data_IF_937596245271
#
_entry.id   IF_937596245271
#
_cell.length_a   1.000
_cell.length_b   1.000
_cell.length_c   1.000
_cell.angle_alpha   90.00
_cell.angle_beta   90.00
_cell.angle_gamma   90.00
#
_symmetry.space_group_name_H-M   'P 1'
#
loop_
_entity.id
_entity.type
_entity.pdbx_description
1 polymer ?
#
# COMPACT_ATOMS: atom_id res chain seq x y z
N UNK A 1 -45.28 -49.37 37.65
CA UNK A 1 -43.14 -49.26 37.02
C UNK A 1 -43.18 -48.57 35.61
N UNK A 2 -43.02 -47.13 36.13
CA UNK A 2 -42.62 -46.26 35.21
C UNK A 2 -41.27 -45.75 34.82
N UNK A 3 -40.76 -45.81 33.97
CA UNK A 3 -39.73 -45.65 34.04
C UNK A 3 -39.43 -44.21 32.89
N UNK A 4 -38.90 -43.20 33.43
CA UNK A 4 -38.94 -41.66 33.30
C UNK A 4 -37.28 -41.89 32.77
N UNK A 5 -36.97 -41.36 31.37
CA UNK A 5 -36.08 -41.42 30.53
C UNK A 5 -35.65 -39.71 30.29
N UNK A 6 -34.49 -39.32 31.05
CA UNK A 6 -34.44 -38.31 31.32
C UNK A 6 -33.34 -37.86 29.82
N UNK A 7 -34.11 -36.99 29.23
CA UNK A 7 -33.65 -36.61 28.18
C UNK A 7 -31.89 -35.40 28.12
N UNK A 8 -31.07 -35.63 27.77
CA UNK A 8 -30.05 -34.65 27.77
C UNK A 8 -29.94 -33.34 27.22
N UNK A 9 -29.93 -32.15 28.11
CA UNK A 9 -29.45 -31.19 28.14
C UNK A 9 -27.71 -30.87 27.06
N UNK A 10 -28.32 -30.21 25.70
CA UNK A 10 -27.72 -30.22 24.46
C UNK A 10 -27.23 -28.78 24.95
N UNK A 11 -26.71 -27.72 25.73
CA UNK A 11 -25.95 -26.74 25.89
C UNK A 11 -24.68 -26.89 24.24
N UNK A 12 -25.62 -26.12 23.41
CA UNK A 12 -24.68 -25.28 22.15
C UNK A 12 -24.03 -24.49 22.67
N UNK A 13 -22.79 -25.05 22.81
CA UNK A 13 -21.55 -23.85 22.90
C UNK A 13 -21.43 -22.97 21.76
N UNK A 14 -22.39 -21.96 21.76
CA UNK A 14 -21.64 -21.32 20.96
C UNK A 14 -20.34 -20.52 20.86
N UNK A 15 -19.51 -20.98 20.25
CA UNK A 15 -18.19 -20.72 19.71
C UNK A 15 -17.80 -19.41 20.06
N UNK A 16 -17.48 -18.87 21.06
CA UNK A 16 -16.87 -17.07 21.00
C UNK A 16 -15.22 -17.37 20.66
N UNK A 17 -15.73 -17.38 18.67
CA UNK A 17 -14.50 -18.01 18.31
C UNK A 17 -13.90 -16.40 17.69
N UNK A 18 -14.01 -15.10 18.22
CA UNK A 18 -13.27 -14.12 18.34
C UNK A 18 -11.50 -14.24 17.70
N UNK A 19 -11.72 -14.94 16.55
CA UNK A 19 -9.95 -15.07 16.39
C UNK A 19 -9.45 -13.98 16.71
N UNK A 20 -8.84 -14.42 18.37
CA UNK A 20 -7.77 -13.42 18.66
C UNK A 20 -6.44 -12.86 18.02
N UNK A 21 -6.34 -11.98 17.33
CA UNK A 21 -5.46 -11.52 16.31
C UNK A 21 -4.14 -12.11 16.93
N UNK A 22 -3.14 -12.70 16.13
CA UNK A 22 -1.97 -13.10 16.01
C UNK A 22 -0.79 -11.80 17.04
N UNK A 23 0.15 -12.27 17.53
CA UNK A 23 1.02 -11.01 17.57
C UNK A 23 1.58 -10.91 16.48
N UNK A 24 1.90 -11.94 15.67
CA UNK A 24 2.35 -11.21 14.50
C UNK A 24 1.76 -10.16 13.82
N UNK A 25 0.53 -10.71 13.41
CA UNK A 25 -0.99 -9.57 12.98
C UNK A 25 -0.44 -8.32 13.48
N UNK A 26 -1.05 -8.47 15.14
CA UNK A 26 -0.41 -6.75 15.77
C UNK A 26 0.81 -5.75 15.73
N UNK A 27 1.69 -6.90 15.81
CA UNK A 27 2.85 -6.49 15.07
C UNK A 27 2.81 -5.38 13.87
N UNK A 28 2.88 -6.39 12.89
CA UNK A 28 2.37 -5.94 11.40
C UNK A 28 1.83 -4.66 11.24
N UNK A 29 0.29 -4.97 11.47
CA UNK A 29 -0.46 -3.11 12.03
C UNK A 29 0.12 -2.55 12.21
N UNK A 30 0.78 -2.80 13.75
CA UNK A 30 1.73 -1.08 14.34
C UNK A 30 2.69 -0.96 13.46
N UNK A 31 3.37 -1.70 12.71
CA UNK A 31 4.47 -1.42 11.96
C UNK A 31 3.99 -0.39 10.60
N UNK A 32 2.98 -1.17 10.13
CA UNK A 32 2.35 -0.26 8.68
C UNK A 32 1.95 1.34 9.64
N UNK A 33 1.22 1.15 10.33
CA UNK A 33 0.96 2.48 11.05
C UNK A 33 2.03 3.68 11.20
N UNK A 34 2.75 3.29 12.33
CA UNK A 34 3.82 3.93 12.34
C UNK A 34 4.62 4.30 11.71
N UNK A 35 5.81 3.25 10.57
CA UNK A 35 6.52 3.65 10.19
C UNK A 35 6.00 4.31 8.64
N UNK A 36 4.68 4.03 8.50
CA UNK A 36 3.86 5.22 7.39
C UNK A 36 3.64 6.89 7.65
N UNK A 37 3.40 6.67 9.32
CA UNK A 37 3.22 8.12 9.51
C UNK A 37 4.81 8.68 10.61
N UNK A 38 5.49 7.79 11.10
CA UNK A 38 6.54 8.54 12.09
C UNK A 38 7.97 7.96 10.99
N UNK A 39 8.04 7.64 9.92
CA UNK A 39 8.80 7.17 9.10
C UNK A 39 9.87 5.63 9.61
N UNK A 40 11.07 5.46 8.86
CA UNK A 40 11.53 4.56 9.19
C UNK A 40 12.67 4.53 10.51
N UNK A 41 12.33 5.48 11.05
CA UNK A 41 13.66 5.82 12.28
C UNK A 41 12.65 5.19 13.39
N UNK A 42 11.46 4.68 13.32
CA UNK A 42 10.93 4.38 14.47
C UNK A 42 11.46 3.73 15.20
N UNK A 43 11.65 3.21 16.62
CA UNK A 43 12.40 2.60 17.41
C UNK A 43 11.80 1.35 17.67
N UNK A 44 12.23 -0.23 17.74
CA UNK A 44 11.35 -0.94 18.25
C UNK A 44 10.66 -1.13 19.88
N UNK A 45 10.80 -0.15 20.71
CA UNK A 45 10.25 -0.01 21.60
C UNK A 45 8.77 0.60 21.32
N UNK A 46 8.59 1.45 20.38
CA UNK A 46 7.62 2.26 20.11
C UNK A 46 6.54 0.70 19.61
N UNK A 47 7.07 0.31 18.24
CA UNK A 47 5.95 -0.74 17.56
C UNK A 47 5.96 -1.78 18.45
N UNK A 48 6.45 -2.32 19.38
CA UNK A 48 6.43 -3.02 20.77
C UNK A 48 5.27 -2.80 21.58
N UNK A 49 5.38 -1.97 22.16
CA UNK A 49 3.98 -0.76 22.72
C UNK A 49 2.84 -0.08 21.84
N UNK A 50 2.96 -0.02 20.63
CA UNK A 50 1.45 -0.21 19.41
C UNK A 50 1.44 -0.99 19.61
N UNK A 51 2.09 -2.71 19.36
CA UNK A 51 1.40 -3.91 19.24
C UNK A 51 1.17 -4.79 20.92
N UNK A 52 1.35 -4.03 21.26
CA UNK A 52 1.29 -4.96 23.04
C UNK A 52 1.97 -6.12 23.16
N UNK A 53 3.14 -6.18 22.67
CA UNK A 53 4.16 -7.23 22.53
C UNK A 53 5.32 -7.17 23.29
N UNK A 54 6.25 -7.48 23.67
CA UNK A 54 7.99 -7.65 24.06
C UNK A 54 8.39 -7.11 22.90
N UNK A 55 10.05 -6.88 23.21
CA UNK A 55 10.87 -6.84 22.46
C UNK A 55 11.49 -8.12 21.85
N UNK A 56 11.49 -9.15 23.55
CA UNK A 56 11.99 -10.37 22.83
C UNK A 56 10.79 -10.86 21.71
N UNK A 57 9.75 -11.01 21.86
CA UNK A 57 8.82 -11.52 21.01
C UNK A 57 8.92 -11.19 19.64
N UNK A 58 9.00 -9.77 19.43
CA UNK A 58 9.44 -9.04 18.17
C UNK A 58 10.42 -9.69 17.10
N UNK A 59 11.81 -9.70 18.22
CA UNK A 59 12.52 -10.63 17.47
C UNK A 59 12.91 -12.02 17.31
N UNK A 60 12.09 -12.52 17.83
CA UNK A 60 11.20 -14.25 17.57
C UNK A 60 10.04 -14.30 16.50
N UNK A 61 9.85 -12.84 15.93
CA UNK A 61 8.52 -12.76 14.83
C UNK A 61 9.75 -12.51 13.63
N UNK A 62 10.43 -12.11 14.07
CA UNK A 62 10.87 -10.97 12.77
C UNK A 62 12.85 -10.77 13.34
N UNK A 63 13.72 -11.16 12.44
CA UNK A 63 14.76 -11.31 12.32
C UNK A 63 15.60 -10.30 12.90
N UNK A 64 15.37 -9.13 12.19
CA UNK A 64 15.22 -7.49 12.58
C UNK A 64 14.32 -6.86 11.92
N UNK A 65 14.29 -5.18 12.90
CA UNK A 65 13.31 -4.29 13.05
C UNK A 65 13.28 -4.20 10.55
N UNK A 66 14.60 -4.42 10.13
CA UNK A 66 14.04 -3.88 8.80
C UNK A 66 13.29 -5.18 8.02
N UNK A 67 13.68 -6.39 8.66
CA UNK A 67 13.00 -7.58 8.26
C UNK A 67 11.31 -7.51 8.71
N UNK A 68 11.30 -6.24 9.10
CA UNK A 68 9.54 -6.61 9.90
C UNK A 68 9.43 -5.08 9.19
N UNK A 69 10.15 -4.30 8.59
CA UNK A 69 10.02 -2.92 7.82
C UNK A 69 9.09 -3.70 6.21
N UNK A 70 9.86 -4.49 5.79
CA UNK A 70 10.06 -5.04 4.45
C UNK A 70 8.56 -6.30 4.65
N UNK A 71 8.05 -6.66 5.41
CA UNK A 71 7.10 -7.53 5.86
C UNK A 71 5.77 -6.39 5.76
N UNK A 72 5.60 -5.81 6.52
CA UNK A 72 5.02 -4.06 6.32
C UNK A 72 4.78 -3.29 5.01
N UNK A 73 5.68 -3.29 4.49
CA UNK A 73 5.23 -2.75 3.18
C UNK A 73 5.14 -4.05 2.34
N UNK A 74 5.56 -5.37 2.24
CA UNK A 74 4.51 -6.25 1.54
C UNK A 74 3.08 -6.36 1.90
N UNK A 75 2.96 -6.64 3.27
CA UNK A 75 1.44 -6.65 3.67
C UNK A 75 0.78 -5.92 3.51
N UNK A 76 0.85 -4.25 3.00
CA UNK A 76 0.19 -2.64 2.23
C UNK A 76 -0.07 -2.81 1.28
N UNK A 77 0.92 -3.73 0.31
CA UNK A 77 0.76 -3.82 -1.06
C UNK A 77 -1.09 -3.69 -1.60
N UNK A 78 -1.68 -5.15 -1.09
CA UNK A 78 -2.78 -5.59 -1.89
C UNK A 78 -4.01 -4.25 -1.54
N UNK A 79 -3.58 -3.38 -0.40
CA UNK A 79 -4.48 -2.93 0.08
C UNK A 79 -4.37 -1.24 -0.70
N UNK A 80 -3.16 -1.13 -0.89
CA UNK A 80 -2.47 0.07 -1.89
C UNK A 80 -2.72 0.02 -3.24
N UNK A 81 -2.52 -1.26 -4.22
CA UNK A 81 -3.21 -1.76 -5.34
C UNK A 81 -4.76 -1.56 -5.46
N UNK A 82 -5.58 -2.07 -4.32
CA UNK A 82 -6.91 -2.31 -4.34
C UNK A 82 -7.91 -0.69 -4.27
N UNK A 83 -6.41 0.02 -3.32
CA UNK A 83 -7.07 1.46 -3.64
C UNK A 83 -7.13 2.23 -4.85
N UNK A 84 -5.42 2.19 -5.48
CA UNK A 84 -5.27 2.83 -6.44
C UNK A 84 -5.46 2.59 -7.45
N UNK A 85 -5.84 1.52 -8.11
CA UNK A 85 -5.76 0.48 -9.18
C UNK A 85 -7.41 0.60 -9.57
N UNK A 86 -7.93 0.53 -10.88
CA UNK A 86 -8.72 0.53 -11.11
C UNK A 86 -9.41 -1.16 -11.10
N UNK A 87 -10.75 -1.34 -10.29
CA UNK A 87 -11.30 -2.36 -9.91
C UNK A 87 -11.20 -3.41 -11.00
N UNK A 88 -11.18 -4.87 -11.17
CA UNK A 88 -11.02 -5.89 -12.00
C UNK A 88 -13.05 -5.37 -12.46
N UNK A 89 -13.07 -5.44 -14.09
CA UNK A 89 -13.84 -5.03 -14.74
C UNK A 89 -14.58 -3.54 -14.46
N UNK A 90 -13.21 -2.75 -14.74
CA UNK A 90 -13.81 -1.44 -14.93
C UNK A 90 -13.49 -1.06 -16.14
N UNK A 91 -14.82 -0.70 -16.46
CA UNK A 91 -15.28 -0.61 -18.00
C UNK A 91 -14.33 -0.22 -19.22
N UNK A 92 -14.04 0.54 -18.56
CA UNK A 92 -13.05 1.92 -20.01
C UNK A 92 -11.80 1.14 -19.91
N UNK A 93 -11.29 2.12 -21.22
CA UNK A 93 -10.14 2.03 -22.06
C UNK A 93 -9.05 2.28 -21.28
N UNK A 94 -7.79 2.08 -22.08
CA UNK A 94 -5.97 2.13 -21.22
C UNK A 94 -6.29 3.63 -20.61
N UNK A 95 -6.60 3.96 -21.61
CA UNK A 95 -6.56 5.61 -20.60
C UNK A 95 -7.12 5.87 -19.86
N UNK A 96 -8.56 5.95 -19.89
CA UNK A 96 -9.14 6.10 -18.83
C UNK A 96 -8.75 5.16 -17.20
N UNK A 97 -8.12 4.39 -17.44
CA UNK A 97 -7.56 3.07 -16.38
C UNK A 97 -6.22 3.51 -16.13
N UNK A 98 -5.53 4.44 -16.85
CA UNK A 98 -4.24 5.43 -15.83
C UNK A 98 -4.58 6.78 -15.87
N UNK A 99 -5.75 7.30 -16.03
CA UNK A 99 -5.59 8.40 -15.45
C UNK A 99 -6.57 8.01 -14.33
N UNK A 100 -7.32 7.05 -13.60
CA UNK A 100 -8.04 6.75 -12.56
C UNK A 100 -6.66 6.60 -11.39
N UNK A 101 -6.06 6.29 -11.59
CA UNK A 101 -4.76 6.45 -10.65
C UNK A 101 -4.56 7.65 -9.86
N UNK A 102 -4.45 8.69 -10.73
CA UNK A 102 -4.06 9.99 -10.12
C UNK A 102 -5.38 10.64 -9.66
N UNK A 103 -6.85 10.37 -10.13
CA UNK A 103 -8.04 10.55 -10.33
C UNK A 103 -7.86 9.52 -8.13
N UNK A 104 -7.82 8.86 -7.65
CA UNK A 104 -7.49 8.25 -6.49
C UNK A 104 -6.48 8.58 -5.51
N UNK A 105 -4.65 9.04 -6.38
CA UNK A 105 -3.99 9.54 -5.51
C UNK A 105 -4.73 11.14 -5.32
N UNK A 106 -5.37 12.10 -5.89
CA UNK A 106 -5.64 12.98 -5.20
C UNK A 106 -6.95 12.89 -4.67
N UNK A 107 -7.59 12.13 -4.90
CA UNK A 107 -8.56 11.76 -3.51
C UNK A 107 -8.03 11.41 -2.53
N UNK A 108 -7.16 10.24 -2.45
CA UNK A 108 -6.23 10.10 -1.45
C UNK A 108 -5.86 10.65 -0.63
N UNK A 109 -4.99 11.82 -1.19
CA UNK A 109 -4.27 13.32 -1.14
C UNK A 109 -5.10 14.62 -0.23
N UNK A 110 -6.22 13.98 -0.50
CA UNK A 110 -7.02 15.22 0.31
C UNK A 110 -7.14 15.02 1.73
N UNK A 111 -6.73 13.84 2.13
CA UNK A 111 -6.93 13.44 3.29
C UNK A 111 -5.95 13.84 4.60
N UNK A 112 -6.26 14.26 5.37
CA UNK A 112 -5.30 14.96 6.46
C UNK A 112 -4.14 13.62 7.19
N UNK A 113 -4.26 12.47 6.87
CA UNK A 113 -4.17 11.70 7.17
C UNK A 113 -2.45 11.02 6.14
N UNK A 114 -3.10 11.34 5.16
CA UNK A 114 -1.87 11.34 3.96
C UNK A 114 -0.35 11.62 4.24
N UNK A 115 0.31 10.55 4.07
CA UNK A 115 1.53 11.16 4.05
C UNK A 115 2.47 10.82 2.83
N UNK A 116 2.45 10.90 1.80
CA UNK A 116 2.92 10.48 0.40
C UNK A 116 2.67 8.54 -0.11
N UNK A 117 3.69 8.46 -0.62
CA UNK A 117 3.94 7.22 -1.30
C UNK A 117 4.94 6.63 0.36
N UNK A 118 4.78 5.46 0.73
CA UNK A 118 5.22 4.76 1.66
C UNK A 118 6.84 4.28 1.57
N UNK A 119 6.41 3.62 -0.21
CA UNK A 119 7.64 2.70 -1.10
C UNK A 119 8.83 3.94 -1.22
N UNK A 120 8.77 4.97 -1.20
CA UNK A 120 9.53 6.14 -2.09
C UNK A 120 9.85 6.69 -0.69
N UNK A 121 8.99 6.93 0.23
CA UNK A 121 8.97 7.56 1.48
C UNK A 121 10.74 6.69 2.47
N UNK A 122 10.31 5.44 2.21
CA UNK A 122 11.21 4.12 2.26
C UNK A 122 12.37 4.66 2.05
N UNK A 123 12.96 4.64 0.76
CA UNK A 123 13.99 4.74 -0.17
C UNK A 123 14.36 6.28 -0.12
N UNK A 124 13.44 7.43 0.20
CA UNK A 124 14.61 8.67 0.64
C UNK A 124 14.81 8.61 2.13
N UNK A 125 14.26 8.22 3.01
CA UNK A 125 14.70 8.04 4.35
C UNK A 125 15.98 7.26 4.76
N UNK A 126 15.96 6.10 3.63
CA UNK A 126 17.34 5.27 3.79
C UNK A 126 18.29 5.51 3.29
N UNK A 127 18.36 6.18 2.36
CA UNK A 127 19.19 6.68 1.35
C UNK A 127 20.60 6.15 0.72
N UNK A 128 20.42 4.67 0.89
CA UNK A 128 20.65 3.56 0.70
C UNK A 128 20.43 2.78 -0.38
N UNK A 129 20.18 2.30 -1.70
CA UNK A 129 19.69 1.65 -2.62
C UNK A 129 19.82 -0.17 -1.99
N UNK A 130 20.71 -0.13 -1.65
CA UNK A 130 21.12 -1.50 -1.64
C UNK A 130 20.63 -2.09 -0.40
N UNK A 131 20.05 -1.63 1.03
CA UNK A 131 19.43 -1.54 1.80
C UNK A 131 18.38 -2.57 1.85
N UNK A 132 18.22 -3.56 2.15
CA UNK A 132 16.99 -4.73 1.87
C UNK A 132 16.05 -4.23 1.82
N UNK A 133 15.66 -3.08 2.54
CA UNK A 133 14.57 -2.83 2.77
C UNK A 133 14.03 -1.48 1.69
N UNK A 134 15.10 -0.94 1.30
CA UNK A 134 14.76 -0.04 0.48
C UNK A 134 14.70 -0.78 -1.17
N UNK A 135 15.83 -1.49 -1.13
CA UNK A 135 15.74 -2.51 -2.71
C UNK A 135 14.03 -3.30 -2.60
N UNK A 136 13.67 -3.77 -1.43
CA UNK A 136 12.44 -4.52 -1.14
C UNK A 136 11.04 -3.11 -1.64
N UNK A 137 10.98 -2.11 -0.91
CA UNK A 137 10.36 -0.89 -1.25
C UNK A 137 10.33 -0.77 -3.15
N UNK A 138 11.64 -0.35 -3.73
CA UNK A 138 11.68 -0.18 -5.26
C UNK A 138 11.23 -1.55 -5.50
N UNK A 139 11.04 -2.57 -5.27
CA UNK A 139 10.70 -3.78 -6.18
C UNK A 139 9.27 -4.15 -6.11
N UNK A 140 8.44 -3.84 -4.84
CA UNK A 140 6.96 -3.87 -4.50
C UNK A 140 6.40 -2.63 -5.75
N UNK A 141 7.26 -0.94 -5.87
CA UNK A 141 6.12 -0.65 -6.33
C UNK A 141 6.27 -0.48 -7.79
N UNK A 142 7.39 -1.18 -8.08
CA UNK A 142 7.88 -1.24 -9.52
C UNK A 142 6.62 -2.81 -9.71
N UNK A 143 6.61 -3.66 -9.35
CA UNK A 143 5.59 -4.62 -9.43
C UNK A 143 3.94 -4.18 -9.83
N UNK A 144 3.80 -3.76 -8.85
CA UNK A 144 2.32 -3.14 -8.43
C UNK A 144 1.91 -1.71 -9.28
N UNK A 145 2.94 -0.78 -9.55
CA UNK A 145 2.19 0.54 -10.16
C UNK A 145 3.33 0.67 -11.34
N UNK A 146 4.09 0.29 -11.51
CA UNK A 146 4.64 0.84 -12.69
C UNK A 146 4.67 0.00 -13.55
N UNK A 147 4.34 -1.99 -13.43
CA UNK A 147 3.86 -2.69 -14.13
C UNK A 147 2.28 -2.17 -14.20
N UNK A 148 1.85 -2.15 -13.72
CA UNK A 148 0.62 -1.53 -14.40
C UNK A 148 0.20 -0.55 -15.12
N UNK A 149 1.23 0.43 -15.10
CA UNK A 149 1.05 1.93 -15.79
C UNK A 149 1.79 0.66 -17.59
N UNK A 150 2.68 0.25 -17.66
CA UNK A 150 3.52 -0.35 -18.60
C UNK A 150 1.94 -1.04 -19.55
N UNK A 151 1.36 -2.04 -18.61
CA UNK A 151 0.66 -2.71 -19.43
C UNK A 151 -0.45 -1.88 -19.85
N UNK A 152 -0.87 -0.98 -19.41
CA UNK A 152 -1.82 0.17 -20.11
C UNK A 152 -1.41 0.64 -21.59
N UNK A 153 0.15 1.51 -20.97
CA UNK A 153 0.79 1.74 -22.13
C UNK A 153 0.68 1.33 -23.34
N UNK A 154 1.05 0.01 -23.25
CA UNK A 154 1.07 -0.89 -24.31
C UNK A 154 -0.85 -1.60 -24.45
N UNK A 155 -1.32 -1.15 -23.93
CA UNK A 155 -2.97 -1.65 -24.03
C UNK A 155 -3.26 -0.66 -25.26
N UNK A 156 -3.24 0.91 -24.87
CA UNK A 156 -3.75 2.31 -25.39
C UNK A 156 -2.42 2.33 -26.39
N UNK A 157 -1.78 1.55 -27.21
CA UNK A 157 -0.72 1.88 -28.01
C UNK A 157 0.24 2.89 -28.14
N UNK A 158 0.53 3.33 -27.18
CA UNK A 158 1.37 4.55 -26.95
C UNK A 158 2.55 4.52 -27.73
N UNK A 159 3.33 5.18 -28.09
CA UNK A 159 4.22 5.47 -29.16
C UNK A 159 5.68 4.70 -28.39
N UNK A 160 5.53 5.22 -26.89
CA UNK A 160 6.74 4.38 -26.54
C UNK A 160 6.64 4.32 -25.08
N UNK A 161 5.77 3.30 -24.71
CA UNK A 161 5.20 2.57 -23.58
C UNK A 161 6.10 2.99 -22.36
N UNK A 162 7.53 2.34 -22.68
CA UNK A 162 8.64 2.11 -21.44
C UNK A 162 8.56 3.94 -20.63
N UNK A 163 8.96 4.84 -21.85
CA UNK A 163 9.07 6.38 -21.73
C UNK A 163 8.38 6.60 -21.34
N UNK A 164 6.93 6.16 -21.42
CA UNK A 164 5.27 6.62 -20.77
C UNK A 164 5.41 6.30 -19.57
N UNK A 165 6.21 4.84 -19.12
CA UNK A 165 5.65 4.54 -17.91
C UNK A 165 6.64 5.48 -16.87
N UNK A 166 7.81 5.60 -17.23
CA UNK A 166 8.86 6.23 -16.52
C UNK A 166 8.01 7.69 -16.17
N UNK A 167 7.58 8.32 -16.99
CA UNK A 167 6.90 9.75 -16.89
C UNK A 167 5.83 10.00 -15.98
N UNK A 168 5.24 8.88 -15.96
CA UNK A 168 3.72 8.36 -15.42
C UNK A 168 4.60 8.20 -13.67
N UNK A 169 5.39 7.39 -13.39
CA UNK A 169 5.82 6.61 -12.65
C UNK A 169 7.03 8.54 -11.53
N UNK A 170 7.36 9.25 -12.60
CA UNK A 170 7.74 10.46 -11.82
C UNK A 170 6.93 11.41 -11.77
N UNK A 171 5.71 11.65 -12.31
CA UNK A 171 4.43 12.24 -12.13
C UNK A 171 4.14 11.91 -10.77
N UNK A 172 3.61 10.83 -10.73
CA UNK A 172 3.47 10.36 -9.42
C UNK A 172 4.08 9.99 -7.89
N UNK A 173 5.00 10.30 -8.21
CA UNK A 173 5.99 10.13 -7.05
C UNK A 173 5.97 11.81 -6.66
N UNK A 174 6.13 12.70 -7.92
CA UNK A 174 6.30 13.83 -7.72
C UNK A 174 5.11 14.50 -6.75
N UNK A 175 3.68 14.19 -7.19
CA UNK A 175 2.59 14.71 -6.89
C UNK A 175 2.28 14.01 -6.08
N UNK A 176 2.68 12.44 -5.37
CA UNK A 176 2.08 12.42 -3.68
C UNK A 176 3.39 12.66 -2.80
N UNK A 177 4.54 12.67 -3.24
CA UNK A 177 5.54 13.21 -2.42
C UNK A 177 5.13 15.55 -1.65
N UNK A 178 4.28 15.91 -2.67
CA UNK A 178 4.19 17.54 -2.55
C UNK A 178 3.29 17.25 -1.80
N UNK A 179 1.98 16.71 -1.83
CA UNK A 179 0.45 16.02 -1.19
C UNK A 179 1.45 15.75 0.25
N UNK A 180 1.65 15.01 0.39
CA UNK A 180 2.33 14.07 1.84
C UNK A 180 3.31 15.10 2.24
N UNK A 181 4.09 16.35 1.86
CA UNK A 181 4.61 17.15 3.00
C UNK A 181 3.42 18.50 3.40
N UNK A 182 2.62 18.49 2.14
CA UNK A 182 1.53 19.85 2.63
C UNK A 182 1.88 20.76 1.51
N UNK A 183 2.95 20.49 0.46
CA UNK A 183 3.53 21.57 -0.11
C UNK A 183 2.18 21.76 -1.79
N UNK A 184 1.57 20.98 -1.66
CA UNK A 184 0.35 20.86 -2.86
C UNK A 184 -0.41 20.07 -2.56
N UNK A 185 -1.91 21.25 -2.71
CA UNK A 185 -3.22 19.96 -2.75
C UNK A 185 -3.78 19.11 -3.49
N UNK A 186 -2.95 19.38 -4.99
CA UNK A 186 -2.88 18.97 -6.08
C UNK A 186 -3.94 19.71 -7.25
N UNK A 187 -5.46 19.81 -6.62
CA UNK A 187 -6.75 20.14 -6.82
C UNK A 187 -6.61 19.69 -8.71
N UNK A 188 -6.62 18.37 -9.05
CA UNK A 188 -6.79 17.96 -10.83
C UNK A 188 -5.39 18.48 -10.97
N UNK A 189 -4.54 18.73 -10.65
CA UNK A 189 -3.03 19.15 -11.14
C UNK A 189 -2.31 17.73 -11.75
N UNK A 190 -2.22 16.93 -10.88
CA UNK A 190 -2.00 15.44 -11.42
C UNK A 190 -2.88 14.49 -12.55
N UNK A 191 -3.83 14.82 -12.52
CA UNK A 191 -4.68 14.08 -13.41
C UNK A 191 -4.55 15.05 -14.60
N UNK A 192 -4.30 16.41 -14.90
CA UNK A 192 -4.53 17.18 -15.61
C UNK A 192 -3.23 16.86 -16.73
N UNK A 193 -1.71 16.56 -15.90
CA UNK A 193 -0.52 16.62 -15.94
C UNK A 193 -0.46 15.18 -16.93
N UNK A 194 -0.74 14.31 -16.14
CA UNK A 194 -1.50 13.04 -16.86
C UNK A 194 -1.42 12.55 -17.96
N UNK A 195 -2.81 13.75 -18.53
CA UNK A 195 -4.01 13.46 -19.71
C UNK A 195 -2.54 14.15 -20.41
N UNK A 196 -2.18 15.08 -20.31
CA UNK A 196 -1.17 15.72 -21.30
C UNK A 196 -0.25 14.60 -21.57
N UNK A 197 0.51 14.06 -21.08
CA UNK A 197 1.83 12.81 -21.00
C UNK A 197 0.82 12.06 -21.98
N UNK A 198 -0.57 11.64 -21.45
CA UNK A 198 -0.94 10.71 -22.35
C UNK A 198 -1.57 10.98 -23.58
N UNK A 199 -1.79 12.27 -24.18
CA UNK A 199 -2.05 13.06 -25.28
C UNK A 199 -0.54 12.68 -26.14
N UNK A 200 0.02 13.37 -25.76
CA UNK A 200 1.68 13.12 -26.21
C UNK A 200 2.42 11.59 -26.80
N UNK A 201 1.75 10.85 -26.11
CA UNK A 201 1.85 9.48 -26.28
C UNK A 201 1.11 8.88 -27.29
N UNK A 202 -0.06 9.22 -27.30
CA UNK A 202 -0.94 8.75 -28.48
C UNK A 202 -1.73 7.76 -27.72
N UNK A 203 -2.12 7.93 -26.50
CA UNK A 203 -2.56 6.67 -25.78
C UNK A 203 -4.34 6.92 -26.16
N UNK A 204 -4.99 5.90 -26.54
CA UNK A 204 -6.41 6.16 -26.78
C UNK A 204 -7.14 5.06 -25.93
N UNK A 205 -8.49 5.26 -26.01
CA UNK A 205 -9.58 4.47 -25.52
C UNK A 205 -9.68 2.71 -26.19
#
# INVERSE_FOLDING_TARGET
MSTETAAPDAKAGVSDNAVRESQRERLLRAAIELFYRDGVAVGANALCRRAGISKKSMYELFDSKDALLEAALRRRIDDDAAFLLPPPGFGSGPRARLLHVFEQLEAFASSPAYRGCAYLATQLELKDPAHPASAAAARLKEEYLEGFFRAEAERGNATDPDFLTRQLAVLYDGASSRAGVGADDLRGLAVATARTLLDAAGVTD
#
